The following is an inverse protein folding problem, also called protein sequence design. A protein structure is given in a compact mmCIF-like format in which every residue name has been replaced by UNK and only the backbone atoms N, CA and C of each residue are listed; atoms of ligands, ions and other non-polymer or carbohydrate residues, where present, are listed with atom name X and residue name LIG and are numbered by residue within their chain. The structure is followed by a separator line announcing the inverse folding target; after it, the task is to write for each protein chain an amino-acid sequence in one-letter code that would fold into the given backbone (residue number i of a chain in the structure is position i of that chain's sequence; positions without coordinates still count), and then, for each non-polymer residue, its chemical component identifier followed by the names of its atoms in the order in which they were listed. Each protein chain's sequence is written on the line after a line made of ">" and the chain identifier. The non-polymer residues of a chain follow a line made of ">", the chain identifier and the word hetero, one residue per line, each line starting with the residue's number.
data_IF_612289003970
#
_entry.id   IF_612289003970
#
_cell.length_a   1.000
_cell.length_b   1.000
_cell.length_c   1.000
_cell.angle_alpha   90.00
_cell.angle_beta   90.00
_cell.angle_gamma   90.00
#
_symmetry.space_group_name_H-M   'P 1'
#
loop_
_entity.id
_entity.type
_entity.pdbx_description
1 polymer ?
#
# COMPACT_ATOMS: atom_id res chain seq x y z
N UNK A 1 -3.10 -13.61 19.04
CA UNK A 1 -3.16 -13.68 17.94
C UNK A 1 -2.10 -12.92 16.98
N UNK A 2 -1.70 -14.04 15.50
CA UNK A 2 -0.90 -13.14 14.75
C UNK A 2 -1.85 -12.63 13.82
N UNK A 3 -1.24 -11.31 13.42
CA UNK A 3 -2.20 -10.30 12.76
C UNK A 3 -2.00 -10.49 11.35
N UNK A 4 -1.44 -11.57 10.85
CA UNK A 4 -1.10 -12.08 9.56
C UNK A 4 -2.33 -12.75 9.75
N UNK A 5 -2.54 -13.74 10.73
CA UNK A 5 -3.97 -14.83 10.61
C UNK A 5 -5.34 -14.18 10.56
N UNK A 6 -5.43 -12.83 11.23
CA UNK A 6 -6.56 -12.32 11.16
C UNK A 6 -6.66 -11.40 9.81
N UNK A 7 -5.79 -11.10 9.04
CA UNK A 7 -5.56 -10.68 7.63
C UNK A 7 -6.33 -11.53 6.64
N UNK A 8 -5.45 -12.94 6.97
CA UNK A 8 -6.05 -14.02 6.18
C UNK A 8 -7.54 -14.30 6.21
N UNK A 9 -7.65 -14.43 7.54
CA UNK A 9 -9.41 -14.65 8.01
C UNK A 9 -10.57 -13.87 7.36
N UNK A 10 -9.40 -12.12 7.33
CA UNK A 10 -10.86 -10.94 6.54
C UNK A 10 -10.86 -11.43 5.12
N UNK A 11 -9.12 -11.89 4.40
CA UNK A 11 -9.50 -12.01 3.24
C UNK A 11 -10.31 -13.16 2.64
N UNK A 12 -10.53 -14.27 3.47
CA UNK A 12 -11.44 -14.76 3.54
C UNK A 12 -12.76 -14.97 2.96
N UNK A 13 -13.04 -14.15 4.38
CA UNK A 13 -14.39 -13.23 4.68
C UNK A 13 -14.91 -12.51 3.09
N UNK A 14 -14.00 -12.01 2.84
CA UNK A 14 -13.79 -11.08 1.85
C UNK A 14 -14.40 -11.68 0.55
N UNK A 15 -14.11 -12.98 0.39
CA UNK A 15 -14.15 -13.60 -1.10
C UNK A 15 -15.43 -14.72 -0.82
N UNK A 16 -16.48 -14.95 0.36
CA UNK A 16 -17.69 -15.59 1.16
C UNK A 16 -18.44 -14.76 0.85
N UNK A 17 -19.66 -15.31 -0.32
CA UNK A 17 -21.08 -14.66 -0.42
C UNK A 17 -22.13 -15.21 1.14
N UNK A 18 -23.16 -14.19 1.23
CA UNK A 18 -23.88 -14.55 2.22
C UNK A 18 -24.57 -16.06 2.55
N UNK A 19 -24.65 -16.64 1.37
CA UNK A 19 -25.15 -18.15 1.11
C UNK A 19 -23.39 -18.73 1.84
N UNK A 20 -22.67 -18.23 1.87
CA UNK A 20 -21.66 -19.40 2.20
C UNK A 20 -20.74 -19.12 3.93
N UNK A 21 -21.70 -18.04 4.54
CA UNK A 21 -21.79 -17.98 5.35
C UNK A 21 -23.02 -18.48 6.09
N UNK A 22 -24.00 -18.37 5.85
CA UNK A 22 -24.92 -19.17 6.09
C UNK A 22 -24.54 -20.63 6.12
N UNK A 23 -24.43 -20.95 5.14
CA UNK A 23 -23.82 -22.80 5.44
C UNK A 23 -22.68 -22.86 6.62
N UNK A 24 -22.09 -22.38 6.83
CA UNK A 24 -20.77 -22.03 7.95
C UNK A 24 -21.44 -22.30 9.30
N UNK A 25 -20.68 -23.59 10.44
CA UNK A 25 -20.68 -23.57 11.60
C UNK A 25 -21.27 -22.11 12.42
N UNK A 26 -21.46 -21.70 12.91
CA UNK A 26 -21.79 -20.96 13.82
C UNK A 26 -20.59 -20.06 14.45
N UNK A 27 -19.94 -21.35 15.30
CA UNK A 27 -17.90 -20.54 15.21
C UNK A 27 -17.12 -20.25 14.75
N UNK A 28 -16.97 -20.50 13.11
CA UNK A 28 -16.42 -20.19 11.79
C UNK A 28 -16.84 -19.15 11.54
N UNK A 29 -18.50 -18.92 11.27
CA UNK A 29 -19.31 -18.03 10.98
C UNK A 29 -18.77 -16.71 11.79
N UNK A 30 -18.83 -16.74 13.21
CA UNK A 30 -18.71 -15.77 13.64
C UNK A 30 -17.03 -14.98 13.65
N UNK A 31 -16.18 -16.09 13.70
CA UNK A 31 -14.93 -15.20 13.80
C UNK A 31 -14.56 -14.80 12.63
N UNK A 32 -14.79 -15.32 11.15
CA UNK A 32 -14.82 -15.20 9.85
C UNK A 32 -14.84 -13.07 9.82
N UNK A 33 -16.74 -13.48 10.62
CA UNK A 33 -17.16 -11.93 10.55
C UNK A 33 -16.47 -10.65 11.71
N UNK A 34 -15.98 -11.42 13.04
CA UNK A 34 -15.73 -10.60 13.92
C UNK A 34 -13.86 -10.02 13.58
N UNK A 35 -13.04 -10.99 12.70
CA UNK A 35 -11.88 -10.76 11.94
C UNK A 35 -12.17 -9.70 10.67
N UNK A 36 -13.42 -9.71 9.98
CA UNK A 36 -13.82 -8.87 8.71
C UNK A 36 -13.80 -7.44 9.11
N UNK A 37 -14.85 -7.21 10.34
CA UNK A 37 -15.48 -5.80 11.31
C UNK A 37 -14.06 -5.56 12.12
N UNK A 38 -13.09 -6.21 12.44
CA UNK A 38 -12.26 -5.52 13.49
C UNK A 38 -11.23 -4.91 12.26
N UNK A 39 -10.91 -5.71 11.55
CA UNK A 39 -9.91 -5.23 10.49
C UNK A 39 -10.25 -4.06 9.59
N UNK A 40 -11.93 -4.03 9.33
CA UNK A 40 -12.62 -3.07 8.10
C UNK A 40 -12.94 -1.88 9.51
N UNK A 41 -13.01 -2.32 10.65
CA UNK A 41 -12.95 -0.73 11.28
C UNK A 41 -11.91 -0.22 11.62
N UNK A 42 -10.28 -0.92 12.07
CA UNK A 42 -8.94 -0.51 11.90
C UNK A 42 -8.84 0.55 10.34
N UNK A 43 -8.88 -0.27 8.88
CA UNK A 43 -8.98 0.72 7.65
C UNK A 43 -10.16 1.99 7.41
N UNK A 44 -10.94 1.76 8.51
CA UNK A 44 -12.13 2.76 8.49
C UNK A 44 -11.39 4.22 9.27
N UNK A 45 -11.05 3.95 10.40
CA UNK A 45 -10.28 4.92 10.97
C UNK A 45 -9.20 5.36 10.33
N UNK A 46 -8.57 4.41 9.80
CA UNK A 46 -6.64 4.31 9.25
C UNK A 46 -7.34 6.07 7.82
N UNK A 47 -8.74 5.51 7.29
CA UNK A 47 -8.74 6.41 6.36
C UNK A 47 -9.67 7.64 6.90
N UNK A 48 -9.84 7.62 7.94
CA UNK A 48 -10.77 9.31 7.92
C UNK A 48 -9.48 9.84 9.08
N UNK A 49 -7.96 9.31 8.89
CA UNK A 49 -6.83 9.86 9.48
C UNK A 49 -6.50 10.55 8.66
N UNK A 50 -6.38 9.71 7.58
CA UNK A 50 -5.46 10.18 6.34
C UNK A 50 -6.45 11.55 5.61
N UNK A 51 -8.03 11.27 5.76
CA UNK A 51 -8.63 12.31 5.54
C UNK A 51 -8.79 13.71 6.25
N UNK A 52 -8.29 13.41 7.51
CA UNK A 52 -8.41 14.38 8.20
C UNK A 52 -6.92 15.25 7.79
N UNK A 53 -5.71 14.53 7.50
CA UNK A 53 -4.71 15.38 7.37
C UNK A 53 -4.43 15.99 6.10
N UNK A 54 -5.32 15.01 4.95
CA UNK A 54 -5.31 15.68 3.54
C UNK A 54 -6.30 17.24 3.71
N UNK A 55 -6.94 17.63 4.38
CA UNK A 55 -7.93 18.25 4.50
C UNK A 55 -7.52 19.39 5.14
N UNK A 56 -6.92 19.34 6.44
CA UNK A 56 -6.09 20.17 7.01
C UNK A 56 -4.69 20.86 6.03
N UNK A 57 -4.39 19.84 4.81
CA UNK A 57 -3.25 20.41 4.52
C UNK A 57 -3.51 21.48 3.43
N UNK A 58 -4.74 21.09 2.49
CA UNK A 58 -5.80 21.97 1.56
C UNK A 58 -6.06 22.93 2.58
N UNK A 59 -5.87 23.03 3.24
CA UNK A 59 -6.74 24.16 4.31
C UNK A 59 -5.18 25.29 4.33
N UNK A 60 -3.94 24.57 5.03
CA UNK A 60 -2.97 25.23 5.41
C UNK A 60 -2.08 25.98 3.45
N UNK A 61 -2.21 24.74 2.71
CA UNK A 61 -1.70 25.23 1.49
C UNK A 61 -2.16 26.66 0.87
N UNK A 62 -3.41 26.34 0.87
CA UNK A 62 -4.48 27.57 0.69
C UNK A 62 -3.87 28.74 1.23
N UNK A 63 -3.88 28.89 2.51
CA UNK A 63 -3.51 29.85 3.41
C UNK A 63 -2.38 30.17 3.21
N UNK A 64 -1.02 29.54 3.22
CA UNK A 64 0.42 29.56 2.55
C UNK A 64 0.56 30.67 0.99
N UNK A 65 -0.38 30.11 0.11
CA UNK A 65 -0.35 30.71 -1.35
C UNK A 65 -1.06 32.09 -1.49
N UNK A 66 -1.41 32.44 -0.37
CA UNK A 66 -2.12 33.34 -0.07
C UNK A 66 -1.65 34.32 0.22
N UNK A 67 -0.45 34.66 1.03
CA UNK A 67 -0.15 35.30 1.79
C UNK A 67 0.67 36.61 1.39
N UNK A 68 -0.15 37.43 1.16
CA UNK A 68 -0.42 38.95 0.87
C UNK A 68 -1.58 39.93 1.03
N UNK A 69 -1.45 40.24 2.78
CA UNK A 69 -2.54 40.92 3.27
C UNK A 69 -3.84 41.37 3.36
N UNK A 70 -4.54 40.86 2.40
CA UNK A 70 -5.80 40.84 2.09
C UNK A 70 -6.68 39.68 2.00
N UNK A 71 -6.37 38.69 2.59
CA UNK A 71 -6.93 37.22 2.37
C UNK A 71 -6.94 36.42 3.63
N UNK A 72 -7.04 37.10 4.81
CA UNK A 72 -7.34 36.48 6.44
C UNK A 72 -8.59 35.93 6.39
N UNK A 73 -9.37 37.57 5.87
CA UNK A 73 -10.89 37.21 5.67
C UNK A 73 -11.77 36.36 4.93
N UNK A 74 -10.82 35.64 3.65
CA UNK A 74 -11.63 34.62 2.73
C UNK A 74 -10.99 33.48 3.44
N UNK A 75 -10.41 33.68 4.19
CA UNK A 75 -9.62 32.18 4.55
C UNK A 75 -10.72 31.81 6.20
N UNK A 76 -11.43 32.56 6.54
CA UNK A 76 -12.09 32.51 8.00
C UNK A 76 -13.60 32.47 7.02
N UNK A 77 -13.40 32.84 5.93
CA UNK A 77 -15.23 32.80 5.18
C UNK A 77 -15.10 31.09 4.80
N UNK A 78 -13.79 30.48 3.96
CA UNK A 78 -14.14 29.01 3.63
C UNK A 78 -13.98 28.30 5.00
N UNK A 79 -13.33 28.44 5.84
CA UNK A 79 -13.15 27.13 7.02
C UNK A 79 -14.26 27.50 7.68
N UNK A 80 -14.94 28.45 8.07
CA UNK A 80 -16.38 28.93 8.90
C UNK A 80 -17.57 28.48 8.40
N UNK A 81 -17.76 28.10 7.15
CA UNK A 81 -18.65 27.80 6.54
C UNK A 81 -19.00 26.72 6.03
N UNK A 82 -17.59 25.81 5.41
CA UNK A 82 -18.07 24.48 5.40
C UNK A 82 -17.22 23.29 6.01
N UNK A 83 -16.16 23.87 6.47
CA UNK A 83 -15.45 22.75 7.37
C UNK A 83 -15.78 22.72 8.76
N UNK A 84 -16.16 23.91 9.04
CA UNK A 84 -16.58 23.75 10.85
C UNK A 84 -17.92 22.91 11.14
N UNK A 85 -18.75 22.64 10.18
CA UNK A 85 -19.64 21.72 10.32
C UNK A 85 -19.49 20.03 10.67
N UNK A 86 -18.18 19.94 9.57
CA UNK A 86 -17.96 18.53 9.70
C UNK A 86 -17.16 18.21 10.20
N UNK A 87 -15.82 18.81 10.88
CA UNK A 87 -14.76 18.77 11.12
C UNK A 87 -14.73 18.04 12.99
N UNK A 88 -15.70 18.74 13.77
CA UNK A 88 -16.05 18.44 14.62
C UNK A 88 -16.17 16.43 14.85
N UNK A 89 -17.12 16.62 14.12
CA UNK A 89 -18.13 15.05 14.03
C UNK A 89 -16.58 14.23 13.67
N UNK A 90 -15.13 14.49 12.76
CA UNK A 90 -14.34 13.77 12.23
C UNK A 90 -13.60 13.69 13.68
N UNK A 91 -13.35 14.88 14.29
CA UNK A 91 -12.30 14.59 15.45
C UNK A 91 -13.08 13.81 16.72
N UNK A 92 -14.62 13.96 16.86
CA UNK A 92 -15.68 13.22 17.58
C UNK A 92 -15.21 11.56 17.26
N UNK A 93 -15.26 11.71 15.87
CA UNK A 93 -15.40 10.03 15.24
C UNK A 93 -13.71 9.07 15.56
N UNK A 94 -12.95 9.74 16.27
CA UNK A 94 -11.42 9.15 16.68
C UNK A 94 -11.25 9.63 17.53
N UNK A 95 -10.52 8.38 18.53
CA UNK A 95 -9.55 8.82 19.64
C UNK A 95 -8.19 8.89 19.55
N UNK A 96 -8.00 10.28 19.68
CA UNK A 96 -6.11 10.95 20.06
C UNK A 96 -5.50 10.74 21.26
N UNK A 97 -4.32 9.93 21.49
CA UNK A 97 -3.60 9.76 22.41
C UNK A 97 -2.43 10.56 22.15
N UNK A 98 -1.68 10.41 23.61
CA UNK A 98 -0.24 11.52 23.32
C UNK A 98 0.90 10.34 24.57
N UNK A 99 1.83 9.71 23.94
CA UNK A 99 3.03 9.46 25.20
C UNK A 99 3.27 10.53 26.04
N UNK A 100 3.90 11.38 25.26
CA UNK A 100 4.75 12.51 25.58
C UNK A 100 4.17 13.65 26.08
N UNK A 101 4.84 14.67 27.48
CA UNK A 101 3.99 15.93 28.04
C UNK A 101 4.50 16.93 27.09
N UNK A 102 5.08 17.03 25.75
CA UNK A 102 5.32 18.17 24.68
C UNK A 102 4.22 18.24 24.41
N UNK A 103 3.49 17.59 23.68
CA UNK A 103 2.11 17.35 23.04
C UNK A 103 0.86 17.63 23.76
N UNK A 104 0.98 17.35 24.89
CA UNK A 104 -0.42 17.76 25.59
C UNK A 104 -0.89 19.16 25.25
N UNK A 105 -0.21 20.28 25.04
CA UNK A 105 -1.28 21.62 24.83
C UNK A 105 -1.86 20.97 23.56
N UNK A 106 -1.51 20.41 22.37
CA UNK A 106 -2.69 19.88 21.37
C UNK A 106 -4.06 19.60 21.92
N UNK A 107 -3.34 18.32 22.67
CA UNK A 107 -4.32 17.75 23.13
C UNK A 107 -5.35 17.94 24.04
N UNK A 108 -5.18 19.48 25.13
CA UNK A 108 -5.78 20.12 25.63
C UNK A 108 -6.77 20.87 24.67
N UNK A 109 -5.82 21.76 23.51
CA UNK A 109 -6.48 22.45 22.36
C UNK A 109 -7.70 21.54 21.65
N UNK A 110 -7.33 20.22 21.31
CA UNK A 110 -8.66 19.36 21.01
C UNK A 110 -9.31 19.51 21.74
N UNK A 111 -9.69 18.99 23.36
CA UNK A 111 -10.71 19.46 24.38
C UNK A 111 -11.83 20.58 24.34
N UNK A 112 -10.82 21.79 24.33
CA UNK A 112 -11.32 23.30 24.25
C UNK A 112 -11.92 23.36 22.90
N UNK A 113 -11.43 22.66 21.41
CA UNK A 113 -12.26 23.04 20.58
C UNK A 113 -13.89 22.14 20.52
N UNK A 114 -13.34 20.97 21.06
CA UNK A 114 -14.80 20.12 21.57
C UNK A 114 -15.97 21.08 22.35
N UNK A 115 -15.58 21.42 23.15
CA UNK A 115 -16.55 22.22 24.11
C UNK A 115 -16.98 23.33 23.66
N UNK A 116 -16.41 24.00 22.55
CA UNK A 116 -16.59 25.70 21.80
C UNK A 116 -17.20 24.73 20.25
N UNK A 117 -17.74 23.15 20.07
CA UNK A 117 -17.94 23.12 19.04
C UNK A 117 -19.24 23.63 18.46
N UNK A 118 -20.31 23.52 18.73
CA UNK A 118 -21.38 24.29 18.79
C UNK A 118 -21.66 25.55 19.05
N UNK A 119 -20.70 26.46 19.43
CA UNK A 119 -20.23 27.85 20.17
C UNK A 119 -20.79 29.03 18.78
N UNK A 120 -21.27 29.80 19.09
CA UNK A 120 -21.34 30.77 18.06
C UNK A 120 -20.33 31.90 18.00
N UNK A 121 -19.56 32.42 19.43
CA UNK A 121 -18.58 32.91 19.96
C UNK A 121 -17.59 33.34 18.72
N UNK A 122 -17.23 34.61 18.76
CA UNK A 122 -16.01 34.70 18.29
C UNK A 122 -14.93 34.60 18.89
N UNK A 123 -14.47 34.70 19.97
CA UNK A 123 -13.84 34.78 20.92
C UNK A 123 -14.25 33.86 21.94
N UNK A 124 -12.82 32.93 22.40
CA UNK A 124 -12.68 32.10 23.99
C UNK A 124 -13.29 33.20 24.94
N UNK A 125 -13.60 32.85 25.80
CA UNK A 125 -14.10 32.98 27.30
C UNK A 125 -12.43 33.61 28.09
N UNK A 126 -12.93 34.87 28.31
CA UNK A 126 -11.31 34.76 29.50
C UNK A 126 -11.25 34.14 30.42
N UNK A 127 -12.27 33.27 31.19
CA UNK A 127 -11.48 32.13 32.25
C UNK A 127 -11.10 31.09 31.44
N UNK A 128 -11.19 30.66 30.17
CA UNK A 128 -10.61 29.71 29.44
C UNK A 128 -9.21 29.59 29.01
N UNK A 129 -8.24 28.54 29.85
CA UNK A 129 -7.40 28.73 29.33
C UNK A 129 -6.45 27.88 28.31
N UNK A 130 -6.45 28.74 27.29
CA UNK A 130 -6.20 28.11 25.99
C UNK A 130 -4.67 27.92 25.72
N UNK A 131 -4.50 26.73 25.51
CA UNK A 131 -3.22 26.94 24.93
C UNK A 131 -2.55 27.06 24.19
N UNK A 132 -1.04 27.83 23.99
CA UNK A 132 -0.67 29.00 22.96
C UNK A 132 0.62 28.57 22.61
N UNK A 133 1.30 28.07 23.48
CA UNK A 133 2.45 26.80 23.36
C UNK A 133 2.53 25.85 22.41
N UNK A 134 3.31 25.54 21.49
CA UNK A 134 3.55 24.46 20.55
C UNK A 134 1.82 23.86 19.88
N UNK A 135 1.33 24.73 19.70
CA UNK A 135 0.07 24.93 18.95
C UNK A 135 -0.28 26.34 18.15
N UNK A 136 0.33 27.52 18.42
CA UNK A 136 0.67 28.85 17.44
C UNK A 136 1.94 29.10 17.16
N UNK A 137 1.85 29.21 15.87
CA UNK A 137 3.07 29.55 15.47
C UNK A 137 3.71 30.95 16.04
N UNK A 138 4.73 31.35 16.09
CA UNK A 138 4.81 32.89 16.19
C UNK A 138 4.54 33.73 14.95
N UNK A 139 4.76 33.64 13.81
CA UNK A 139 3.42 34.03 12.71
C UNK A 139 2.56 34.12 12.81
N UNK A 140 1.64 33.43 13.22
CA UNK A 140 0.37 33.18 13.70
C UNK A 140 -0.09 34.03 14.58
N UNK A 141 0.55 34.69 15.84
CA UNK A 141 0.20 35.41 17.08
C UNK A 141 -0.44 35.79 17.15
N UNK A 142 0.06 37.69 16.36
CA UNK A 142 -0.61 38.72 16.02
C UNK A 142 -1.79 38.39 14.76
N UNK A 143 -2.11 37.08 14.71
CA UNK A 143 -3.58 36.99 13.72
C UNK A 143 -4.69 36.34 15.03
N UNK A 144 -4.17 35.77 16.17
CA UNK A 144 -4.58 34.79 16.92
C UNK A 144 -5.12 35.34 17.93
N UNK A 145 -4.18 37.02 18.51
CA UNK A 145 -4.70 37.39 19.80
C UNK A 145 -5.01 38.64 19.64
N UNK A 146 -5.79 39.04 20.00
CA UNK A 146 -6.67 40.78 19.73
C UNK A 146 -5.73 41.42 20.32
N UNK A 147 -4.76 42.49 19.72
CA UNK A 147 -4.33 43.20 20.05
C UNK A 147 -4.62 44.42 21.12
N UNK A 148 -5.65 44.73 21.60
CA UNK A 148 -6.15 45.67 22.35
C UNK A 148 -7.40 44.85 23.87
N UNK A 149 -7.29 43.91 23.55
CA UNK A 149 -8.45 42.96 24.51
C UNK A 149 -7.16 41.72 25.13
N UNK A 150 -6.49 40.78 24.48
CA UNK A 150 -5.47 40.18 24.29
C UNK A 150 -6.36 39.07 24.59
N UNK A 151 -7.55 38.82 24.26
CA UNK A 151 -8.13 37.66 23.95
C UNK A 151 -8.42 36.80 22.56
N UNK A 152 -8.48 35.93 22.31
CA UNK A 152 -8.19 34.63 21.44
C UNK A 152 -9.37 34.90 20.68
N UNK A 153 -8.93 34.91 19.22
CA UNK A 153 -10.08 34.67 18.31
C UNK A 153 -9.83 33.31 18.01
N UNK A 154 -11.11 32.61 18.19
CA UNK A 154 -11.36 30.90 17.47
C UNK A 154 -10.68 30.73 16.57
N UNK A 155 -11.90 31.34 15.82
CA UNK A 155 -11.78 30.67 13.68
C UNK A 155 -9.80 30.55 13.76
N UNK A 156 -9.30 31.24 13.95
CA UNK A 156 -7.26 31.30 13.59
C UNK A 156 -7.09 30.97 14.73
N UNK A 157 -7.31 30.55 15.52
CA UNK A 157 -6.95 29.56 16.77
C UNK A 157 -7.17 27.96 16.08
N UNK A 158 -8.38 27.58 15.75
CA UNK A 158 -9.03 26.61 15.28
C UNK A 158 -7.96 25.95 14.53
N UNK A 159 -7.85 27.09 13.52
CA UNK A 159 -6.68 26.51 12.12
C UNK A 159 -5.10 26.17 12.81
N UNK A 160 -5.05 26.77 13.64
CA UNK A 160 -3.43 26.23 14.40
C UNK A 160 -3.47 25.24 14.84
N UNK A 161 -4.43 24.96 15.71
CA UNK A 161 -4.61 23.82 16.35
C UNK A 161 -4.63 22.46 15.15
N UNK A 162 -5.29 22.55 13.98
CA UNK A 162 -5.39 21.69 13.06
C UNK A 162 -4.33 21.26 12.63
N UNK A 163 -3.60 22.67 12.05
CA UNK A 163 -1.93 22.84 11.90
C UNK A 163 -0.99 21.59 12.51
N UNK A 164 -1.35 22.13 13.93
CA UNK A 164 -0.18 21.45 15.09
C UNK A 164 -0.62 19.93 14.96
N UNK A 165 -2.23 19.64 15.08
CA UNK A 165 -2.90 17.73 15.35
C UNK A 165 -2.11 17.22 14.19
N UNK A 166 -2.12 18.06 12.51
CA UNK A 166 -1.54 17.21 11.27
C UNK A 166 -0.14 16.86 11.63
N UNK A 167 0.81 17.56 12.03
CA UNK A 167 2.39 17.95 12.39
C UNK A 167 2.59 16.68 13.34
N UNK A 168 1.69 17.23 14.55
CA UNK A 168 1.77 16.21 15.52
C UNK A 168 1.15 14.73 14.92
N UNK A 169 0.50 14.48 14.26
CA UNK A 169 0.08 12.75 14.00
C UNK A 169 0.99 12.05 13.40
N UNK A 170 1.72 13.26 12.09
CA UNK A 170 2.73 12.56 10.75
C UNK A 170 3.97 12.09 11.83
N UNK A 171 4.67 13.26 12.78
CA UNK A 171 5.20 12.61 13.56
C UNK A 171 5.40 11.66 14.64
N UNK A 172 4.11 10.74 14.77
CA UNK A 172 3.62 9.92 15.72
C UNK A 172 3.76 10.67 17.08
N UNK A 173 3.67 11.14 17.28
CA UNK A 173 3.52 12.24 18.76
C UNK A 173 2.20 12.35 19.15
N UNK A 174 1.45 12.40 18.67
CA UNK A 174 -0.24 12.32 18.96
C UNK A 174 -0.27 11.10 17.58
N UNK A 175 -0.72 9.95 18.81
CA UNK A 175 -1.44 8.52 18.08
C UNK A 175 -3.08 8.54 17.97
N UNK A 176 -3.42 7.63 17.24
CA UNK A 176 -4.99 7.61 17.13
C UNK A 176 -5.45 5.91 17.73
N UNK A 177 -6.29 5.71 18.55
CA UNK A 177 -6.76 4.36 19.16
C UNK A 177 -7.64 3.49 17.43
N UNK A 178 -7.16 2.35 17.54
CA UNK A 178 -7.89 1.38 16.75
C UNK A 178 -7.46 2.19 15.42
N UNK A 179 -6.56 2.59 15.02
CA UNK A 179 -5.92 2.65 13.61
C UNK A 179 -5.01 1.79 14.09
N UNK A 180 -4.09 1.47 12.71
CA UNK A 180 -2.83 0.51 12.22
C UNK A 180 -1.50 1.24 11.59
N UNK A 181 -1.82 2.35 10.83
CA UNK A 181 -1.08 3.14 10.48
C UNK A 181 -0.14 4.36 11.32
N UNK A 182 -1.45 4.79 12.32
CA UNK A 182 -1.19 6.00 13.16
C UNK A 182 -1.53 5.66 14.80
N UNK A 183 -1.28 3.96 15.04
CA UNK A 183 -1.25 3.35 16.40
C UNK A 183 -0.06 4.12 17.15
N UNK A 184 -0.45 3.69 18.85
CA UNK A 184 0.98 4.03 19.74
C UNK A 184 2.13 3.72 19.02
N UNK A 185 3.11 4.22 18.53
CA UNK A 185 4.12 3.91 18.66
C UNK A 185 5.08 2.81 19.59
N UNK A 186 4.63 3.11 21.05
CA UNK A 186 5.26 1.99 21.93
C UNK A 186 4.56 0.96 21.90
N UNK A 187 3.34 0.85 21.36
CA UNK A 187 3.18 -0.60 20.97
C UNK A 187 3.37 -1.33 19.85
N UNK A 188 4.64 -0.70 18.84
CA UNK A 188 5.43 -1.53 18.00
C UNK A 188 6.47 -2.41 18.77
N UNK A 189 6.70 -1.84 19.85
CA UNK A 189 7.47 -2.92 20.62
C UNK A 189 7.22 -3.87 21.49
N UNK A 190 7.77 -5.05 21.22
CA UNK A 190 7.71 -6.28 22.37
C UNK A 190 7.24 -5.85 23.43
N UNK A 191 6.31 -6.87 24.22
CA UNK A 191 6.15 -6.60 25.58
C UNK A 191 7.41 -6.56 26.42
N UNK A 192 8.48 -7.60 26.11
CA UNK A 192 9.28 -7.58 27.01
C UNK A 192 10.75 -7.26 26.09
N UNK A 193 10.70 -6.19 25.98
CA UNK A 193 11.91 -4.93 25.12
C UNK A 193 12.17 -4.71 25.93
N UNK A 194 11.85 -3.91 27.04
CA UNK A 194 12.36 -3.43 28.32
C UNK A 194 13.60 -4.91 28.85
N UNK A 195 13.17 -5.47 29.08
CA UNK A 195 13.74 -7.35 30.13
C UNK A 195 14.88 -7.54 29.10
N UNK A 196 14.53 -7.34 27.62
CA UNK A 196 15.50 -8.31 26.70
C UNK A 196 15.95 -7.25 25.43
N UNK A 197 16.35 -5.89 26.12
CA UNK A 197 17.19 -5.24 24.76
C UNK A 197 17.96 -5.84 23.81
N UNK A 198 18.78 -6.83 24.61
CA UNK A 198 20.48 -7.04 24.61
C UNK A 198 19.90 -8.33 23.36
N UNK A 199 18.81 -9.49 23.30
CA UNK A 199 18.58 -10.50 22.55
C UNK A 199 17.58 -9.40 21.24
N UNK A 200 17.26 -8.28 21.35
CA UNK A 200 15.84 -7.72 20.18
C UNK A 200 17.42 -7.16 19.46
N UNK A 201 18.34 -6.32 20.21
CA UNK A 201 19.20 -6.03 19.38
C UNK A 201 20.55 -6.86 18.46
N UNK A 202 20.49 -7.78 19.05
CA UNK A 202 21.63 -9.00 18.71
C UNK A 202 20.74 -9.30 17.12
N UNK A 203 19.71 -9.64 17.21
CA UNK A 203 19.13 -10.05 16.14
C UNK A 203 19.13 -9.13 14.47
N UNK A 204 18.92 -7.94 14.53
CA UNK A 204 19.64 -7.35 13.54
C UNK A 204 20.83 -6.89 13.09
N UNK A 205 21.48 -7.50 14.13
CA UNK A 205 22.84 -6.57 14.57
C UNK A 205 23.17 -5.57 14.48
N UNK A 206 22.69 -4.57 15.40
CA UNK A 206 22.59 -3.36 15.36
C UNK A 206 23.26 -3.24 16.66
N UNK A 207 24.09 -1.77 16.61
CA UNK A 207 25.14 -1.72 18.50
C UNK A 207 23.58 -1.16 19.06
N UNK A 208 23.54 -0.95 20.26
CA UNK A 208 22.59 -0.52 21.04
C UNK A 208 23.13 1.15 21.55
N UNK A 209 23.41 1.05 21.37
CA UNK A 209 24.42 2.29 21.68
C UNK A 209 23.80 3.52 20.52
N UNK A 210 22.72 4.31 20.35
CA UNK A 210 22.52 5.36 19.34
C UNK A 210 23.32 6.22 18.47
N UNK A 211 24.41 6.58 19.54
CA UNK A 211 25.67 7.61 19.34
C UNK A 211 26.28 6.46 17.96
N UNK A 212 27.02 5.01 18.20
CA UNK A 212 27.51 4.10 17.63
C UNK A 212 27.31 3.86 16.23
N UNK A 213 25.63 3.94 16.49
CA UNK A 213 24.90 3.25 15.40
C UNK A 213 25.00 4.60 14.08
N UNK A 214 24.85 5.97 14.76
CA UNK A 214 24.84 7.02 13.91
C UNK A 214 26.11 7.40 13.37
N UNK A 215 27.53 7.09 14.16
CA UNK A 215 28.51 7.04 13.65
C UNK A 215 28.95 6.28 12.60
N UNK A 216 28.85 5.25 12.94
CA UNK A 216 29.07 4.09 11.76
C UNK A 216 28.25 4.75 10.33
N UNK A 217 27.22 5.01 10.59
CA UNK A 217 25.81 5.67 9.60
C UNK A 217 26.34 6.35 8.83
N UNK A 218 27.21 7.72 9.46
CA UNK A 218 27.84 8.96 8.94
C UNK A 218 29.02 8.43 8.46
N UNK A 219 30.21 7.71 8.86
CA UNK A 219 31.19 6.91 7.88
C UNK A 219 30.54 5.89 6.84
N UNK A 220 30.12 5.51 7.03
CA UNK A 220 29.70 4.76 5.35
C UNK A 220 29.17 5.80 4.67
N UNK A 221 28.21 6.49 5.26
CA UNK A 221 27.76 7.86 4.09
C UNK A 221 28.86 8.48 3.04
N UNK A 222 30.02 9.05 4.56
CA UNK A 222 31.01 9.98 4.37
C UNK A 222 32.11 9.51 3.37
N UNK A 223 32.06 7.55 3.81
CA UNK A 223 32.79 6.67 2.67
C UNK A 223 32.33 6.43 1.14
N UNK A 224 30.85 6.41 1.03
CA UNK A 224 30.40 5.95 -0.19
C UNK A 224 30.18 7.76 -1.10
N UNK A 225 30.12 8.51 -0.52
CA UNK A 225 30.33 10.28 -0.95
C UNK A 225 31.79 10.28 -1.29
N UNK A 226 32.79 10.00 -0.57
CA UNK A 226 34.06 10.21 -1.09
C UNK A 226 34.44 8.97 -2.35
N UNK A 227 33.81 7.94 -2.28
CA UNK A 227 34.12 6.83 -3.62
C UNK A 227 33.35 7.61 -5.12
N UNK A 228 32.12 7.88 -4.27
CA UNK A 228 31.65 8.56 -6.04
C UNK A 228 32.71 10.07 -6.22
N UNK A 229 33.18 10.88 -5.62
CA UNK A 229 33.44 12.16 -6.00
C UNK A 229 35.19 11.62 -6.56
N UNK A 230 35.67 10.35 -6.33
CA UNK A 230 36.99 9.72 -6.65
C UNK A 230 36.55 9.12 -7.99
N UNK A 231 35.52 8.61 -8.25
CA UNK A 231 35.24 7.89 -9.00
C UNK A 231 34.75 8.96 -10.27
N UNK A 232 33.69 10.19 -10.32
CA UNK A 232 33.39 11.46 -10.83
C UNK A 232 34.90 11.62 -11.74
N UNK A 233 36.20 12.22 -10.47
CA UNK A 233 37.54 12.59 -11.07
C UNK A 233 38.20 11.45 -11.81
N UNK A 234 38.05 10.49 -11.66
CA UNK A 234 38.63 9.83 -12.22
C UNK A 234 37.87 9.18 -13.89
N UNK A 235 36.27 9.59 -14.22
CA UNK A 235 36.00 9.51 -15.18
C UNK A 235 34.78 7.90 -14.95
N UNK A 236 35.30 7.19 -13.70
CA UNK A 236 34.83 5.92 -13.78
C UNK A 236 32.94 5.31 -13.74
N UNK A 237 32.39 6.86 -13.40
CA UNK A 237 31.31 6.23 -13.24
C UNK A 237 30.22 6.09 -13.81
N UNK A 238 30.51 5.88 -15.05
CA UNK A 238 29.39 5.16 -16.13
C UNK A 238 28.94 6.39 -16.73
N UNK A 239 28.80 7.57 -16.64
CA UNK A 239 28.73 8.60 -17.22
C UNK A 239 27.84 9.77 -16.35
N UNK A 240 27.76 9.34 -14.99
CA UNK A 240 27.21 10.37 -14.35
C UNK A 240 28.22 11.60 -14.30
N UNK A 241 27.66 12.68 -13.98
CA UNK A 241 27.96 13.87 -14.18
C UNK A 241 27.66 15.09 -13.22
N UNK A 242 28.53 15.87 -12.86
CA UNK A 242 27.90 17.33 -12.35
C UNK A 242 27.39 18.57 -13.67
N UNK A 243 26.04 18.51 -13.75
CA UNK A 243 25.45 19.32 -14.70
C UNK A 243 24.90 20.87 -13.73
N UNK A 244 24.28 21.75 -14.06
CA UNK A 244 23.70 23.14 -14.02
C UNK A 244 22.39 22.62 -14.78
N UNK A 245 21.48 22.71 -13.46
CA UNK A 245 19.87 23.02 -13.45
C UNK A 245 19.43 24.01 -13.03
N UNK A 246 19.02 25.17 -13.80
CA UNK A 246 18.36 26.42 -13.27
C UNK A 246 19.21 27.42 -12.55
N UNK A 247 20.83 27.09 -12.82
CA UNK A 247 21.56 27.65 -12.32
C UNK A 247 22.49 26.91 -11.05
N UNK A 248 21.39 26.11 -10.51
CA UNK A 248 22.15 25.06 -9.37
C UNK A 248 23.13 23.69 -9.74
N UNK A 249 23.91 23.39 -9.11
CA UNK A 249 24.77 21.92 -9.49
C UNK A 249 23.80 20.78 -9.29
N UNK A 250 23.62 20.34 -10.41
CA UNK A 250 22.49 19.07 -10.32
C UNK A 250 23.31 17.82 -11.13
N UNK A 251 23.30 16.46 -10.39
CA UNK A 251 23.69 15.20 -10.30
C UNK A 251 23.06 14.84 -11.88
N UNK A 252 23.10 14.40 -12.90
CA UNK A 252 22.71 13.76 -14.05
C UNK A 252 23.33 12.52 -14.20
N UNK A 253 22.47 11.28 -13.88
CA UNK A 253 22.61 10.21 -14.24
C UNK A 253 22.41 9.51 -15.69
N UNK A 254 23.48 9.43 -16.47
CA UNK A 254 22.74 8.96 -17.86
C UNK A 254 21.81 7.26 -18.04
N UNK A 255 20.58 7.63 -19.02
CA UNK A 255 20.25 6.68 -19.30
C UNK A 255 20.79 5.21 -18.95
N UNK A 256 19.79 4.30 -18.74
CA UNK A 256 20.59 2.78 -18.93
C UNK A 256 21.11 1.96 -19.80
N UNK A 257 21.98 1.79 -20.60
CA UNK A 257 21.86 1.27 -21.91
C UNK A 257 21.52 0.00 -22.14
N UNK A 258 20.91 -0.23 -23.32
CA UNK A 258 20.34 -1.18 -23.61
C UNK A 258 21.72 -2.75 -23.37
N UNK A 259 21.28 -3.54 -23.38
CA UNK A 259 22.13 -4.97 -22.36
C UNK A 259 22.28 -5.16 -24.01
N UNK A 260 23.81 -5.89 -24.13
CA UNK A 260 23.63 -6.76 -25.10
C UNK A 260 23.13 -7.87 -25.26
N UNK A 261 22.71 -8.08 -26.37
CA UNK A 261 21.80 -9.50 -26.33
C UNK A 261 22.35 -10.17 -26.03
N UNK A 262 21.91 -11.53 -25.28
CA UNK A 262 22.84 -12.80 -24.91
C UNK A 262 22.56 -13.58 -26.36
N UNK A 263 23.65 -14.22 -26.55
CA UNK A 263 24.16 -14.70 -27.72
C UNK A 263 23.34 -15.91 -28.08
N UNK A 264 22.82 -16.49 -26.83
CA UNK A 264 21.56 -17.44 -27.61
C UNK A 264 20.11 -17.20 -27.20
N UNK A 265 19.62 -16.09 -27.55
CA UNK A 265 18.57 -15.57 -27.25
C UNK A 265 17.87 -15.49 -28.58
N UNK A 266 18.80 -15.59 -29.77
CA UNK A 266 18.52 -15.81 -31.43
C UNK A 266 18.28 -16.97 -31.62
N UNK A 267 19.01 -18.38 -31.14
CA UNK A 267 18.64 -19.16 -31.20
C UNK A 267 17.41 -20.08 -30.43
N UNK A 268 17.29 -19.34 -29.26
CA UNK A 268 15.89 -19.57 -28.46
C UNK A 268 14.99 -19.33 -29.30
N UNK A 269 14.38 -17.91 -29.99
CA UNK A 269 13.49 -17.21 -30.14
C UNK A 269 13.62 -18.38 -31.53
N UNK A 270 14.48 -18.33 -32.42
CA UNK A 270 14.10 -20.01 -33.72
C UNK A 270 13.78 -20.67 -33.07
N UNK A 271 14.27 -21.40 -32.22
CA UNK A 271 13.43 -22.75 -31.60
C UNK A 271 12.26 -22.81 -31.05
N UNK A 272 11.69 -21.74 -30.39
CA UNK A 272 10.25 -21.53 -29.73
C UNK A 272 9.34 -21.49 -31.32
N UNK A 273 10.03 -20.33 -32.52
CA UNK A 273 9.10 -20.29 -33.50
C UNK A 273 9.08 -21.55 -34.33
N UNK A 274 10.12 -22.25 -34.27
CA UNK A 274 9.83 -23.72 -35.00
C UNK A 274 9.17 -24.51 -34.46
N UNK A 275 9.13 -24.40 -32.89
CA UNK A 275 8.57 -25.66 -32.68
C UNK A 275 6.62 -24.94 -32.15
N UNK A 276 6.32 -23.94 -32.36
CA UNK A 276 5.40 -23.46 -31.59
C UNK A 276 4.26 -22.51 -32.81
N UNK A 277 5.62 -22.03 -33.98
CA UNK A 277 4.79 -21.24 -35.24
C UNK A 277 4.42 -20.16 -34.95
N UNK A 278 3.38 -19.15 -35.96
CA UNK A 278 3.27 -18.41 -35.19
C UNK A 278 1.60 -18.60 -35.00
N UNK A 279 0.99 -18.01 -33.85
CA UNK A 279 0.40 -18.30 -32.60
C UNK A 279 -0.69 -16.88 -33.22
N UNK A 280 -1.80 -16.92 -33.48
CA UNK A 280 -3.19 -16.09 -33.17
C UNK A 280 -2.92 -15.24 -32.04
N UNK A 281 -2.98 -13.69 -31.82
CA UNK A 281 -2.42 -13.05 -30.68
C UNK A 281 -4.09 -12.81 -29.79
N UNK A 282 -5.13 -13.86 -30.44
CA UNK A 282 -6.55 -13.87 -29.91
C UNK A 282 -6.25 -15.38 -28.74
N UNK A 283 -5.90 -16.20 -29.83
CA UNK A 283 -5.67 -17.32 -28.98
C UNK A 283 -4.73 -17.20 -27.12
N UNK A 284 -3.89 -16.44 -27.43
CA UNK A 284 -2.97 -16.08 -26.24
C UNK A 284 -3.73 -15.55 -25.01
N UNK A 285 -4.93 -14.67 -24.77
CA UNK A 285 -5.74 -14.36 -23.78
C UNK A 285 -7.03 -15.36 -23.63
N UNK A 286 -7.16 -16.28 -24.73
CA UNK A 286 -8.19 -17.35 -24.83
C UNK A 286 -7.58 -19.04 -23.86
N UNK A 287 -6.22 -19.34 -24.53
CA UNK A 287 -5.50 -19.88 -23.54
C UNK A 287 -4.77 -19.96 -21.94
N UNK A 288 -5.07 -18.66 -21.78
CA UNK A 288 -5.03 -17.85 -20.55
C UNK A 288 -5.92 -18.16 -19.49
N UNK A 289 -7.17 -17.24 -20.26
CA UNK A 289 -8.30 -17.70 -20.02
C UNK A 289 -8.73 -18.85 -19.34
N UNK A 290 -8.28 -20.34 -20.30
CA UNK A 290 -8.30 -21.80 -19.91
C UNK A 290 -7.90 -21.99 -18.59
N UNK A 291 -6.64 -21.77 -18.77
CA UNK A 291 -5.78 -22.43 -17.54
C UNK A 291 -6.34 -21.56 -16.25
N UNK A 292 -6.48 -19.98 -16.33
CA UNK A 292 -6.59 -19.22 -15.39
C UNK A 292 -8.13 -19.39 -14.83
N UNK A 293 -8.78 -18.91 -15.78
CA UNK A 293 -10.68 -19.12 -15.37
C UNK A 293 -10.57 -17.39 -15.05
N UNK A 294 -9.59 -16.48 -15.93
CA UNK A 294 -9.57 -15.04 -15.00
C UNK A 294 -10.45 -13.83 -15.75
N UNK A 295 -11.16 -14.85 -16.51
CA UNK A 295 -12.65 -13.84 -17.23
C UNK A 295 -13.55 -13.90 -16.21
N UNK A 296 -13.54 -14.73 -15.18
CA UNK A 296 -14.76 -15.36 -13.81
C UNK A 296 -14.60 -14.05 -13.16
N UNK A 297 -13.30 -13.32 -12.79
CA UNK A 297 -13.32 -12.47 -11.86
C UNK A 297 -14.22 -10.72 -12.77
N UNK A 298 -14.19 -10.65 -13.55
CA UNK A 298 -15.00 -9.87 -14.60
C UNK A 298 -16.92 -9.76 -13.69
N UNK A 299 -17.03 -9.68 -12.73
CA UNK A 299 -18.24 -9.09 -12.29
C UNK A 299 -19.28 -7.88 -12.64
N UNK A 300 -20.16 -8.20 -13.03
CA UNK A 300 -21.17 -7.16 -13.35
C UNK A 300 -21.46 -5.85 -11.97
N UNK A 301 -21.64 -4.69 -13.10
CA UNK A 301 -22.26 -3.80 -12.23
C UNK A 301 -23.39 -3.34 -12.55
N UNK A 302 -24.29 -4.17 -13.26
CA UNK A 302 -25.71 -4.13 -13.22
C UNK A 302 -26.30 -4.89 -12.13
N UNK A 303 -27.44 -5.00 -12.14
CA UNK A 303 -28.72 -5.52 -10.76
C UNK A 303 -28.57 -6.74 -11.21
N UNK A 304 -28.89 -6.98 -12.44
CA UNK A 304 -29.27 -8.07 -13.21
C UNK A 304 -28.54 -8.20 -14.63
N UNK A 305 -28.14 -9.46 -15.39
CA UNK A 305 -27.71 -9.66 -15.83
C UNK A 305 -28.06 -11.26 -16.57
N UNK A 306 -29.02 -11.15 -17.81
CA UNK A 306 -28.90 -12.45 -18.23
C UNK A 306 -28.32 -12.42 -19.40
N UNK A 307 -27.26 -13.60 -19.31
CA UNK A 307 -25.93 -13.56 -20.43
C UNK A 307 -25.78 -14.77 -20.19
N UNK A 308 -25.37 -15.94 -20.81
CA UNK A 308 -25.14 -16.82 -20.88
C UNK A 308 -23.53 -16.92 -20.52
N UNK A 309 -23.01 -17.32 -19.73
CA UNK A 309 -21.45 -17.58 -19.28
C UNK A 309 -20.45 -18.18 -20.42
N UNK A 310 -20.94 -18.58 -21.45
CA UNK A 310 -20.12 -19.00 -22.85
C UNK A 310 -19.96 -18.00 -23.53
N UNK A 311 -20.66 -16.93 -23.81
CA UNK A 311 -21.33 -16.01 -24.71
C UNK A 311 -20.53 -14.62 -23.60
N UNK A 312 -20.43 -14.25 -22.42
CA UNK A 312 -19.93 -13.82 -21.53
C UNK A 312 -18.59 -13.94 -21.51
N UNK A 313 -18.02 -14.91 -21.29
CA UNK A 313 -16.79 -14.67 -21.66
C UNK A 313 -15.89 -14.85 -22.77
N UNK A 314 -16.45 -14.82 -24.22
CA UNK A 314 -16.59 -14.73 -25.50
C UNK A 314 -16.22 -13.39 -25.68
N UNK A 315 -17.44 -12.65 -25.30
CA UNK A 315 -16.91 -11.65 -25.27
C UNK A 315 -16.06 -10.23 -24.54
N UNK A 316 -16.00 -10.74 -23.70
CA UNK A 316 -14.63 -10.59 -22.62
C UNK A 316 -13.40 -10.68 -23.21
N UNK A 317 -12.93 -11.62 -23.68
CA UNK A 317 -11.80 -12.06 -24.49
C UNK A 317 -12.02 -10.98 -25.72
N UNK A 318 -12.72 -10.83 -26.36
CA UNK A 318 -13.15 -9.93 -27.71
C UNK A 318 -12.58 -8.13 -27.24
N UNK A 319 -13.29 -8.23 -26.04
CA UNK A 319 -12.58 -6.82 -25.05
C UNK A 319 -11.81 -6.54 -24.86
N UNK A 320 -11.15 -7.97 -24.41
CA UNK A 320 -9.56 -7.25 -23.88
C UNK A 320 -8.54 -7.57 -24.88
N UNK A 321 -8.79 -8.44 -26.39
CA UNK A 321 -8.15 -8.23 -27.14
C UNK A 321 -8.32 -6.80 -27.72
N UNK A 322 -8.94 -6.51 -27.88
CA UNK A 322 -9.57 -5.39 -28.86
C UNK A 322 -9.14 -4.09 -27.98
N UNK A 323 -8.93 -3.77 -26.46
CA UNK A 323 -8.28 -2.69 -25.80
C UNK A 323 -6.94 -2.83 -25.99
N UNK A 324 -6.07 -4.18 -25.37
CA UNK A 324 -5.07 -4.42 -25.32
C UNK A 324 -3.86 -4.35 -27.02
N UNK A 325 -4.78 -4.81 -27.92
CA UNK A 325 -3.94 -4.46 -29.17
C UNK A 325 -3.86 -3.04 -30.19
N UNK A 326 -4.85 -2.57 -29.13
CA UNK A 326 -5.33 -0.92 -30.18
C UNK A 326 -5.66 -1.04 -31.30
N UNK A 327 -6.76 -2.34 -31.27
CA UNK A 327 -7.09 -2.39 -32.42
C UNK A 327 -8.69 -2.11 -32.64
N UNK A 328 -8.94 -1.59 -31.32
CA UNK A 328 -10.34 -1.31 -30.64
C UNK A 328 -11.58 -2.04 -31.02
N UNK A 329 -12.55 -1.92 -30.24
CA UNK A 329 -13.94 -3.21 -29.91
C UNK A 329 -14.25 -3.08 -31.80
N UNK A 330 -14.62 -1.72 -32.36
CA UNK A 330 -15.37 -1.98 -33.71
C UNK A 330 -14.39 -2.87 -34.91
N UNK A 331 -13.21 -2.78 -34.75
CA UNK A 331 -12.73 -3.36 -35.98
C UNK A 331 -12.69 -4.97 -35.17
N UNK A 332 -12.47 -5.16 -33.95
CA UNK A 332 -12.98 -6.85 -33.49
C UNK A 332 -14.13 -7.19 -33.52
N UNK A 333 -15.01 -6.43 -33.61
CA UNK A 333 -16.74 -6.73 -34.18
C UNK A 333 -17.14 -6.84 -36.12
N UNK A 334 -15.80 -6.29 -36.37
CA UNK A 334 -16.13 -5.99 -37.95
C UNK A 334 -15.38 -7.54 -38.23
N UNK A 335 -14.92 -8.35 -37.55
CA UNK A 335 -14.18 -9.96 -37.87
C UNK A 335 -14.93 -10.51 -37.48
N UNK A 336 -16.10 -10.77 -36.88
CA UNK A 336 -16.54 -11.80 -35.83
C UNK A 336 -18.03 -11.31 -36.55
N UNK A 337 -18.33 -12.85 -37.12
CA UNK A 337 -19.90 -12.87 -37.42
C UNK A 337 -20.65 -13.05 -36.30
N UNK A 338 -21.02 -13.62 -34.92
CA UNK A 338 -21.61 -13.72 -34.46
C UNK A 338 -21.92 -12.78 -33.47
N UNK A 339 -21.00 -11.82 -32.83
CA UNK A 339 -21.22 -10.74 -31.40
C UNK A 339 -20.81 -9.65 -32.50
N UNK A 340 -22.00 -8.87 -32.57
CA UNK A 340 -21.76 -7.06 -33.24
C UNK A 340 -21.15 -6.07 -32.10
N UNK A 341 -21.21 -5.03 -32.52
CA UNK A 341 -20.22 -3.43 -31.78
C UNK A 341 -21.14 -3.37 -30.66
N UNK A 342 -22.39 -3.31 -31.12
CA UNK A 342 -23.16 -2.88 -29.87
C UNK A 342 -23.00 -3.90 -28.48
N UNK A 343 -23.06 -4.68 -28.94
CA UNK A 343 -23.19 -6.52 -28.04
C UNK A 343 -21.63 -6.29 -27.05
N UNK A 344 -20.40 -5.93 -27.81
CA UNK A 344 -18.99 -5.83 -27.02
C UNK A 344 -19.13 -4.97 -26.18
N UNK A 345 -19.17 -3.16 -27.19
CA UNK A 345 -19.29 -2.16 -26.06
C UNK A 345 -20.39 -2.57 -24.76
N UNK A 346 -21.46 -3.05 -24.84
CA UNK A 346 -22.50 -2.97 -23.70
C UNK A 346 -21.62 -3.94 -22.50
N UNK A 347 -20.87 -5.14 -23.12
CA UNK A 347 -19.83 -5.93 -22.54
C UNK A 347 -18.80 -5.09 -21.68
N UNK A 348 -18.28 -4.51 -22.34
CA UNK A 348 -17.29 -3.35 -21.54
C UNK A 348 -17.58 -2.88 -20.97
N UNK A 349 -18.62 -1.77 -20.90
CA UNK A 349 -19.30 -1.04 -20.00
C UNK A 349 -19.71 -1.65 -18.56
N UNK A 350 -20.00 -2.51 -18.88
CA UNK A 350 -20.89 -3.46 -17.80
C UNK A 350 -19.47 -4.41 -16.66
N UNK A 351 -18.65 -4.30 -17.47
CA UNK A 351 -17.69 -5.52 -17.11
C UNK A 351 -16.14 -5.28 -16.16
N UNK A 352 -16.18 -4.58 -17.59
CA UNK A 352 -14.38 -4.14 -17.81
C UNK A 352 -14.38 -2.77 -16.94
N UNK A 353 -14.24 -2.77 -15.51
CA UNK A 353 -13.76 -1.77 -14.54
C UNK A 353 -12.59 -1.84 -14.02
N UNK A 354 -12.22 -1.05 -13.26
CA UNK A 354 -10.90 -1.01 -12.29
C UNK A 354 -10.17 -2.52 -11.73
N UNK A 355 -11.23 -2.43 -10.58
CA UNK A 355 -11.50 -3.08 -10.32
C UNK A 355 -11.45 -5.25 -10.27
N UNK A 356 -12.30 -5.23 -11.35
CA UNK A 356 -11.91 -6.57 -12.18
C UNK A 356 -10.99 -6.46 -12.77
N UNK A 357 -10.09 -5.86 -13.40
CA UNK A 357 -8.78 -5.91 -14.26
C UNK A 357 -8.30 -5.68 -13.23
N UNK A 358 -8.16 -5.76 -11.69
CA UNK A 358 -7.28 -5.93 -10.70
C UNK A 358 -6.82 -7.24 -10.39
N UNK A 359 -8.56 -7.41 -10.40
CA UNK A 359 -8.66 -9.18 -9.74
C UNK A 359 -8.01 -9.66 -10.67
N UNK A 360 -8.75 -9.97 -11.97
CA UNK A 360 -8.09 -10.77 -13.27
C UNK A 360 -6.46 -10.29 -13.08
N UNK A 361 -6.00 -9.72 -13.33
CA UNK A 361 -4.60 -9.20 -13.41
C UNK A 361 -3.58 -10.15 -12.07
N UNK A 362 -4.56 -10.04 -10.74
CA UNK A 362 -3.78 -11.21 -9.81
C UNK A 362 -4.43 -12.13 -10.09
N UNK A 363 -5.27 -12.73 -10.52
CA UNK A 363 -5.37 -14.10 -10.77
C UNK A 363 -3.94 -14.89 -11.99
N UNK A 364 -3.98 -13.82 -13.01
CA UNK A 364 -3.29 -14.17 -14.15
C UNK A 364 -1.81 -14.25 -13.49
N UNK A 365 -1.34 -13.41 -12.53
CA UNK A 365 0.42 -13.27 -11.91
C UNK A 365 0.51 -14.42 -11.21
N UNK A 366 -0.74 -14.64 -9.97
CA UNK A 366 -0.63 -15.67 -9.10
C UNK A 366 -0.30 -17.13 -10.11
N UNK A 367 -1.02 -17.28 -11.13
CA UNK A 367 -0.83 -18.40 -11.69
C UNK A 367 0.64 -18.42 -12.47
N UNK A 368 0.56 -17.52 -13.20
CA UNK A 368 2.27 -16.82 -13.80
C UNK A 368 3.21 -17.41 -12.67
N UNK A 369 3.38 -17.11 -11.41
CA UNK A 369 4.18 -17.10 -10.57
C UNK A 369 4.63 -18.85 -9.99
N UNK A 370 3.40 -19.53 -10.11
CA UNK A 370 3.17 -20.81 -9.42
C UNK A 370 4.12 -21.49 -10.26
N UNK A 371 3.65 -21.28 -11.73
CA UNK A 371 4.20 -22.12 -12.71
C UNK A 371 5.99 -21.82 -13.29
N UNK A 372 6.57 -20.75 -12.20
CA UNK A 372 7.57 -20.52 -12.33
C UNK A 372 8.80 -21.21 -12.32
N UNK A 373 9.42 -21.78 -13.05
CA UNK A 373 10.97 -22.26 -12.33
C UNK A 373 11.76 -21.66 -11.51
N UNK A 374 12.20 -22.11 -10.19
CA UNK A 374 12.22 -21.28 -9.36
C UNK A 374 14.57 -21.77 -9.09
N UNK A 375 14.37 -22.33 -10.07
CA UNK A 375 16.07 -22.73 -10.89
C UNK A 375 16.46 -21.81 -11.71
N UNK A 376 15.70 -21.54 -12.61
CA UNK A 376 15.74 -20.62 -13.90
C UNK A 376 15.98 -19.11 -13.41
N UNK A 377 14.80 -19.09 -12.31
CA UNK A 377 14.70 -17.34 -12.31
C UNK A 377 14.75 -17.41 -10.79
N UNK A 378 15.82 -16.82 -10.15
CA UNK A 378 15.87 -16.42 -8.49
C UNK A 378 14.35 -16.59 -8.06
N UNK A 379 14.22 -17.00 -6.80
CA UNK A 379 12.99 -17.34 -6.28
C UNK A 379 13.03 -15.16 -5.60
N UNK A 380 11.03 -14.98 -6.31
CA UNK A 380 11.17 -13.73 -6.68
C UNK A 380 11.58 -12.53 -5.36
N UNK A 381 12.51 -11.73 -5.53
CA UNK A 381 13.16 -11.18 -4.63
C UNK A 381 11.88 -10.55 -4.35
N UNK A 382 11.22 -10.71 -2.90
CA UNK A 382 10.25 -10.07 -2.65
C UNK A 382 10.76 -8.41 -2.07
N UNK A 383 10.76 -7.49 -3.27
CA UNK A 383 10.98 -6.37 -3.03
C UNK A 383 10.22 -6.32 -1.68
N UNK A 384 11.35 -6.23 -0.19
CA UNK A 384 10.20 -5.76 0.54
C UNK A 384 10.73 -4.38 1.35
N UNK A 385 9.99 -3.24 1.04
CA UNK A 385 9.78 -2.12 1.24
C UNK A 385 10.25 -2.62 3.30
N UNK A 386 11.38 -1.69 3.52
CA UNK A 386 12.28 -1.51 4.60
C UNK A 386 11.37 -1.22 5.95
N UNK A 387 9.77 -1.43 5.84
CA UNK A 387 9.18 -1.09 7.18
C UNK A 387 8.44 -2.72 7.93
N UNK A 388 8.91 -3.61 7.29
CA UNK A 388 7.98 -5.32 7.52
C UNK A 388 9.29 -5.88 8.15
N UNK A 389 9.78 -6.04 8.90
CA UNK A 389 10.88 -6.82 9.62
C UNK A 389 9.74 -8.14 9.72
N UNK A 390 9.79 -9.41 9.58
CA UNK A 390 9.20 -10.92 10.12
C UNK A 390 10.39 -11.72 10.77
N UNK A 391 9.66 -12.15 11.98
CA UNK A 391 10.38 -13.06 12.79
C UNK A 391 9.98 -14.13 12.68
N UNK A 392 10.79 -14.71 11.46
CA UNK A 392 10.94 -16.52 11.51
C UNK A 392 12.67 -16.34 11.14
N UNK A 393 13.34 -17.01 12.35
CA UNK A 393 13.77 -17.37 12.14
C UNK A 393 13.76 -18.61 13.08
N UNK A 394 13.48 -20.17 12.67
CA UNK A 394 14.06 -21.38 13.77
C UNK A 394 12.66 -20.95 15.12
N UNK A 395 11.79 -22.05 14.96
CA UNK A 395 11.63 -22.60 15.79
C UNK A 395 11.69 -24.49 15.27
N UNK A 396 12.29 -25.40 15.91
CA UNK A 396 12.20 -26.11 15.90
C UNK A 396 10.90 -26.78 16.71
N UNK A 397 10.32 -28.44 16.13
CA UNK A 397 9.51 -28.85 16.72
C UNK A 397 10.43 -29.98 17.69
N UNK A 398 9.07 -30.54 19.18
CA UNK A 398 9.45 -30.74 20.05
C UNK A 398 9.63 -32.55 19.87
N UNK A 399 10.29 -32.98 20.57
CA UNK A 399 10.77 -34.70 20.68
C UNK A 399 9.23 -35.61 20.47
N UNK A 400 10.06 -36.72 20.12
CA UNK A 400 9.51 -38.04 20.05
C UNK A 400 8.24 -38.62 19.39
N UNK A 401 8.70 -39.73 18.93
CA UNK A 401 8.19 -40.83 18.35
C UNK A 401 9.24 -41.63 17.76
N UNK A 402 9.23 -43.45 17.86
CA UNK A 402 10.28 -44.02 17.80
C UNK A 402 10.48 -44.14 16.06
N UNK A 403 11.79 -44.20 15.61
CA UNK A 403 12.24 -44.57 14.53
C UNK A 403 11.70 -45.87 13.79
N UNK A 404 11.13 -45.97 12.44
CA UNK A 404 10.61 -46.99 11.48
C UNK A 404 12.34 -47.83 11.42
N UNK A 405 12.18 -48.77 10.99
CA UNK A 405 13.43 -49.65 10.57
C UNK A 405 13.84 -49.82 9.30
N UNK A 406 15.15 -49.58 8.74
CA UNK A 406 15.40 -49.79 7.55
C UNK A 406 15.13 -50.64 6.44
N UNK A 407 14.26 -49.81 5.35
CA UNK A 407 13.91 -50.99 4.19
C UNK A 407 14.95 -50.69 3.38
N UNK A 408 15.24 -52.24 3.11
CA UNK A 408 16.26 -52.44 2.09
C UNK A 408 16.60 -52.10 0.61
N UNK A 409 17.37 -51.20 0.19
CA UNK A 409 18.19 -50.87 -1.13
C UNK A 409 17.09 -51.98 -2.11
N UNK A 410 16.54 -52.07 -2.94
CA UNK A 410 15.97 -53.01 -4.18
C UNK A 410 16.72 -52.45 -5.07
N UNK A 411 18.04 -52.62 -5.53
CA UNK A 411 18.45 -52.46 -7.08
C UNK A 411 17.11 -53.02 -7.66
N UNK A 412 16.97 -51.74 -8.99
CA UNK A 412 15.91 -52.11 -9.93
C UNK A 412 17.25 -52.28 -11.44
N UNK A 413 17.42 -53.70 -11.78
CA UNK A 413 18.31 -54.20 -13.22
C UNK A 413 17.67 -53.87 -13.86
N UNK A 414 17.88 -53.15 -14.31
CA UNK A 414 17.19 -53.21 -16.42
C UNK A 414 17.38 -54.25 -16.92
N UNK A 415 16.07 -54.63 -17.40
CA UNK A 415 15.94 -55.95 -18.33
C UNK A 415 16.37 -55.70 -19.68
N UNK A 416 17.31 -56.66 -20.25
CA UNK A 416 17.56 -56.51 -21.67
C UNK A 416 17.22 -57.74 -22.25
N UNK A 417 16.22 -57.03 -23.40
CA UNK A 417 15.55 -58.76 -24.00
C UNK A 417 16.65 -59.41 -24.92
N UNK A 418 16.74 -60.66 -24.32
CA UNK A 418 16.59 -61.99 -25.07
C UNK A 418 16.35 -62.05 -26.58
N UNK A 419 16.71 -62.76 -27.34
CA UNK A 419 16.79 -62.82 -28.79
C UNK A 419 16.88 -63.92 -28.70
N UNK A 420 15.63 -64.81 -28.97
CA UNK A 420 15.70 -66.11 -29.04
C UNK A 420 15.99 -66.38 -31.25
N UNK A 421 16.45 -67.62 -31.34
CA UNK A 421 16.89 -67.93 -32.50
C UNK A 421 17.05 -69.17 -32.66
N UNK A 422 16.22 -69.47 -33.61
CA UNK A 422 15.67 -71.34 -33.87
C UNK A 422 14.47 -71.56 -33.34
N UNK A 423 13.31 -72.01 -34.30
CA UNK A 423 13.72 -72.28 -35.74
C UNK A 423 13.12 -71.64 -36.94
#
# INVERSE_FOLDING_TARGET
>A
MSEKVVEGWRARAMKMYLSDFAAAQAPVRLTLLAALCWVRKTEMIDGLVDLLIQLVHKISVRAEKKVENEINAELRGSYSRHYRRGLPKLLRAVTFGSSSTAFRPVMDALALLDRYADSEAVFYDAAEQVPIEHVVPEDWRDAVVDPDTGRIERIPYELCVLVALRQAIRRREIWVEGSKVWRNPDADLPPDFEDNQDVHYQAPSKPRDPAEFVADLQKRHVAALNRLNKALRKGTTGGVRITRKKGEPWIAVPPVTKQPEPARLKALKEEISRRWGVIDLLDVPKDVDHVTGFTADFTSVASRTVTDAAVLQRRLLLCLYGLGTNVGIKRVADGDEVDNEAALRRTRRLFINRNNLRAAIRTVVNETLKVRDASLWDRPAVHRHPRRLDRRARLLPPAGLPAPAPVEEHRLRAAVPARDRRR
#
